data_IF_468311034291
#
_entry.id   IF_468311034291
#
_cell.length_a   1.000
_cell.length_b   1.000
_cell.length_c   1.000
_cell.angle_alpha   90.00
_cell.angle_beta   90.00
_cell.angle_gamma   90.00
#
_symmetry.space_group_name_H-M   'P 1'
#
loop_
_entity.id
_entity.type
_entity.pdbx_description
1 polymer ?
#
# COMPACT_ATOMS: atom_id res chain seq x y z
N UNK A 1 0.48 14.09 -7.68
CA UNK A 1 1.86 13.46 -8.00
C UNK A 1 2.15 14.05 -9.27
N UNK A 2 3.35 14.46 -8.74
CA UNK A 2 4.50 15.62 -10.38
C UNK A 2 5.57 14.89 -9.99
N UNK A 3 6.28 14.65 -11.63
CA UNK A 3 7.40 14.29 -11.95
C UNK A 3 8.29 15.62 -12.16
N UNK A 4 9.53 15.59 -11.17
CA UNK A 4 10.20 17.07 -11.65
C UNK A 4 11.70 16.36 -11.57
N UNK A 5 12.56 17.17 -12.37
CA UNK A 5 14.14 17.27 -12.09
C UNK A 5 14.38 17.85 -10.92
N UNK A 6 15.79 17.24 -10.34
CA UNK A 6 16.45 17.62 -9.08
C UNK A 6 17.87 17.44 -9.43
N UNK A 7 19.20 18.38 -8.60
CA UNK A 7 19.99 18.36 -8.85
C UNK A 7 20.71 16.32 -8.26
N UNK A 8 19.85 15.84 -7.98
CA UNK A 8 20.51 14.14 -7.72
C UNK A 8 19.24 13.66 -8.38
N UNK A 9 18.79 14.07 -9.49
CA UNK A 9 18.50 13.12 -10.79
C UNK A 9 16.73 13.39 -10.24
N UNK A 10 15.97 12.35 -11.10
CA UNK A 10 14.39 12.86 -11.23
C UNK A 10 13.55 11.88 -10.17
N UNK A 11 12.75 12.57 -9.44
CA UNK A 11 12.02 12.91 -8.08
C UNK A 11 10.40 12.71 -8.54
N UNK A 12 9.73 12.19 -7.45
CA UNK A 12 8.23 12.12 -7.86
C UNK A 12 7.78 12.86 -6.29
N UNK A 13 6.95 13.78 -6.57
CA UNK A 13 6.87 14.29 -5.57
C UNK A 13 5.38 14.21 -5.15
N UNK A 14 4.54 14.07 -3.93
CA UNK A 14 3.36 13.59 -3.44
C UNK A 14 2.80 14.89 -2.28
N UNK A 15 1.82 15.27 -3.33
CA UNK A 15 1.25 16.54 -2.03
C UNK A 15 -0.16 15.61 -1.77
N UNK A 16 -0.23 15.48 -0.37
CA UNK A 16 -1.25 14.78 0.46
C UNK A 16 -2.18 15.23 0.84
N UNK A 17 -3.41 16.05 0.78
CA UNK A 17 -4.40 16.95 2.00
C UNK A 17 -4.99 15.68 2.89
N UNK A 18 -4.01 14.97 3.18
CA UNK A 18 -4.38 13.52 4.43
C UNK A 18 -4.01 13.84 5.89
N UNK A 19 -4.31 14.24 6.82
CA UNK A 19 -3.75 14.58 8.09
C UNK A 19 -2.93 13.23 8.48
N UNK A 20 -3.98 12.33 8.49
CA UNK A 20 -3.34 10.53 8.70
C UNK A 20 -2.18 10.47 8.13
N UNK A 21 -2.13 10.63 6.87
CA UNK A 21 -0.88 10.29 6.45
C UNK A 21 0.38 10.89 6.93
N UNK A 22 0.13 12.22 7.30
CA UNK A 22 1.51 13.25 7.39
C UNK A 22 1.40 12.31 9.41
N UNK A 23 0.84 12.10 10.31
CA UNK A 23 1.01 11.27 11.45
C UNK A 23 1.54 9.75 11.63
N UNK A 24 1.47 8.98 10.36
CA UNK A 24 1.68 7.58 10.43
C UNK A 24 2.96 7.88 9.18
N UNK A 25 3.83 8.47 8.71
CA UNK A 25 5.19 9.02 7.61
C UNK A 25 6.41 8.48 8.75
N UNK A 26 7.03 9.20 9.72
CA UNK A 26 7.69 8.40 10.53
C UNK A 26 8.00 6.69 10.46
N UNK A 27 6.35 6.41 10.79
CA UNK A 27 6.67 4.98 10.97
C UNK A 27 6.80 4.15 9.64
N UNK A 28 6.22 4.72 8.88
CA UNK A 28 5.70 4.26 7.61
C UNK A 28 7.31 4.38 6.76
N UNK A 29 8.38 5.35 7.14
CA UNK A 29 9.82 5.67 6.57
C UNK A 29 10.45 4.16 7.18
N UNK A 30 10.07 4.22 8.79
CA UNK A 30 11.25 3.16 9.22
C UNK A 30 10.65 1.69 8.47
N UNK A 31 9.02 1.39 8.41
CA UNK A 31 9.10 -0.10 7.64
C UNK A 31 9.53 -0.41 6.61
N UNK A 32 9.30 1.26 5.51
CA UNK A 32 10.20 1.03 4.26
C UNK A 32 11.43 1.10 4.09
N UNK A 33 12.51 1.42 5.20
CA UNK A 33 13.55 0.90 5.61
C UNK A 33 13.92 -0.47 5.61
N UNK A 34 13.32 -1.07 6.67
CA UNK A 34 13.24 -2.49 7.12
C UNK A 34 12.89 -2.91 5.91
N UNK A 35 12.41 -3.29 4.98
CA UNK A 35 12.16 -3.59 3.69
C UNK A 35 12.94 -3.62 2.68
N UNK A 36 13.67 -2.13 2.50
CA UNK A 36 14.72 -2.06 1.95
C UNK A 36 16.04 -2.97 2.29
N UNK A 37 15.90 -3.05 4.10
CA UNK A 37 17.31 -4.27 4.07
C UNK A 37 16.99 -5.53 3.86
N UNK A 38 16.19 -5.95 3.59
CA UNK A 38 15.14 -7.27 3.01
C UNK A 38 15.25 -7.76 1.59
N UNK A 39 16.15 -6.29 1.01
CA UNK A 39 15.96 -6.48 -0.58
C UNK A 39 14.41 -5.88 -1.55
N UNK A 40 13.52 -5.69 -0.57
CA UNK A 40 12.40 -5.04 -1.30
C UNK A 40 12.51 -3.57 -2.22
N UNK A 41 12.20 -3.24 -3.47
CA UNK A 41 12.64 -2.80 -4.24
C UNK A 41 11.24 -1.34 -3.61
N UNK A 42 11.55 -0.98 -2.94
CA UNK A 42 10.96 0.44 -2.78
C UNK A 42 11.51 1.86 -2.91
N UNK A 43 11.21 2.87 -3.53
CA UNK A 43 11.51 3.90 -3.84
C UNK A 43 12.52 4.89 -2.17
N UNK A 44 13.29 4.69 -2.94
CA UNK A 44 14.54 6.17 -1.63
C UNK A 44 12.97 7.66 -1.42
N UNK A 45 12.87 7.47 -0.08
CA UNK A 45 12.31 8.87 0.67
C UNK A 45 13.62 9.72 0.87
N UNK A 46 13.66 10.65 -0.21
CA UNK A 46 14.30 11.54 0.13
C UNK A 46 13.85 12.97 0.75
N UNK A 47 12.77 13.07 1.32
CA UNK A 47 12.22 14.06 2.25
C UNK A 47 10.74 13.70 2.22
N UNK A 48 10.01 14.05 3.29
CA UNK A 48 8.87 14.33 3.58
C UNK A 48 8.61 15.76 4.90
N UNK A 49 7.44 16.53 4.64
CA UNK A 49 7.18 16.96 6.14
C UNK A 49 6.04 17.69 5.26
N UNK A 50 5.29 18.77 6.57
CA UNK A 50 4.22 19.59 6.33
C UNK A 50 4.50 20.82 5.00
N UNK A 51 3.77 21.12 4.43
CA UNK A 51 4.15 22.16 3.37
C UNK A 51 2.91 23.52 4.08
N UNK A 52 2.17 22.75 4.26
CA UNK A 52 1.21 24.17 4.60
C UNK A 52 -0.14 23.13 5.91
N UNK A 53 -0.82 23.93 6.69
CA UNK A 53 -1.71 22.88 7.44
C UNK A 53 -2.39 21.96 6.70
N UNK A 54 -2.79 22.16 5.72
CA UNK A 54 -3.14 21.46 5.00
C UNK A 54 -2.81 19.96 4.15
N UNK A 55 -1.63 20.28 3.92
CA UNK A 55 -1.02 19.79 2.34
C UNK A 55 0.52 18.96 3.57
N UNK A 56 0.88 17.63 3.10
CA UNK A 56 2.05 17.06 3.45
C UNK A 56 2.41 16.77 2.05
N UNK A 57 3.89 16.78 1.84
CA UNK A 57 4.94 16.39 0.85
C UNK A 57 5.60 15.11 1.31
N UNK A 58 5.79 14.21 -0.20
CA UNK A 58 7.04 13.23 0.22
C UNK A 58 7.39 13.41 -1.16
N UNK A 59 8.99 13.26 -0.91
CA UNK A 59 9.58 13.62 -1.94
C UNK A 59 10.43 12.11 -2.24
N UNK A 60 10.27 11.52 -2.97
CA UNK A 60 10.96 10.29 -3.68
C UNK A 60 12.17 10.61 -4.97
N UNK A 61 12.68 9.72 -4.55
CA UNK A 61 13.67 8.96 -5.57
C UNK A 61 12.91 8.42 -6.89
N UNK A 62 12.88 9.16 -8.27
CA UNK A 62 12.00 7.83 -9.01
C UNK A 62 12.69 7.00 -9.36
N UNK A 63 11.43 5.40 -8.74
CA UNK A 63 12.21 4.31 -9.30
C UNK A 63 12.10 4.02 -11.04
N UNK A 64 12.78 3.80 -11.73
CA UNK A 64 13.54 3.27 -13.35
C UNK A 64 12.43 2.29 -13.52
N UNK A 65 11.51 2.41 -14.59
CA UNK A 65 10.78 1.09 -15.24
C UNK A 65 9.22 2.08 -15.55
N UNK A 66 8.70 1.12 -15.85
CA UNK A 66 7.01 1.04 -16.42
C UNK A 66 5.83 0.06 -15.27
N UNK A 67 4.49 0.74 -15.01
CA UNK A 67 3.70 -0.21 -14.47
C UNK A 67 3.51 -1.40 -15.38
N UNK A 68 3.31 -2.58 -14.32
CA UNK A 68 3.16 -3.61 -15.27
C UNK A 68 1.97 -3.69 -15.58
N UNK A 69 1.43 -3.79 -17.23
CA UNK A 69 0.30 -4.25 -17.78
C UNK A 69 0.18 -5.47 -17.75
N UNK A 70 0.60 -6.50 -17.68
CA UNK A 70 0.45 -7.95 -17.32
C UNK A 70 1.01 -8.56 -16.79
N UNK A 71 0.92 -9.64 -16.33
CA UNK A 71 1.71 -10.59 -15.73
C UNK A 71 2.20 -12.56 -16.43
N UNK A 72 2.61 -12.78 -16.79
CA UNK A 72 3.42 -13.77 -16.75
C UNK A 72 3.72 -14.88 -14.93
N UNK A 73 3.61 -16.24 -15.76
CA UNK A 73 4.04 -17.30 -14.78
C UNK A 73 5.56 -16.49 -13.46
N UNK A 74 6.39 -16.09 -14.62
CA UNK A 74 7.94 -15.74 -13.95
C UNK A 74 7.62 -14.45 -12.63
N UNK A 75 6.75 -13.48 -13.30
CA UNK A 75 6.21 -12.18 -13.08
C UNK A 75 5.30 -12.33 -11.50
N UNK A 76 4.67 -13.62 -11.69
CA UNK A 76 3.59 -14.26 -10.77
C UNK A 76 4.94 -14.86 -9.36
N UNK A 77 5.67 -15.16 -10.00
CA UNK A 77 6.58 -16.09 -8.65
C UNK A 77 7.78 -14.82 -7.86
N UNK A 78 7.57 -13.90 -9.08
CA UNK A 78 8.60 -12.54 -8.11
C UNK A 78 7.65 -11.72 -7.53
N UNK A 79 6.48 -11.56 -7.67
CA UNK A 79 5.52 -10.99 -7.13
C UNK A 79 5.48 -11.65 -5.39
N UNK A 80 5.09 -12.81 -5.84
CA UNK A 80 5.07 -13.71 -4.33
C UNK A 80 6.20 -13.68 -3.77
N UNK A 81 7.03 -13.52 -4.47
CA UNK A 81 8.58 -13.46 -3.50
C UNK A 81 8.60 -12.59 -2.71
N UNK A 82 7.98 -11.14 -3.10
CA UNK A 82 7.51 -9.88 -2.52
C UNK A 82 7.17 -9.74 -1.21
N UNK A 83 5.85 -10.45 -1.68
CA UNK A 83 4.49 -10.18 -0.40
C UNK A 83 5.72 -11.34 0.55
N UNK A 84 6.70 -12.46 -0.02
CA UNK A 84 7.54 -13.08 1.78
C UNK A 84 8.05 -12.04 2.46
N UNK A 85 8.82 -11.03 1.74
CA UNK A 85 9.72 -10.17 2.43
C UNK A 85 8.63 -9.44 3.23
N UNK A 86 7.53 -8.84 3.58
CA UNK A 86 6.62 -8.45 4.13
C UNK A 86 6.01 -8.95 5.70
N UNK A 87 6.48 -10.19 5.49
CA UNK A 87 6.13 -10.81 6.38
C UNK A 87 7.29 -11.20 7.55
N UNK A 88 6.51 -10.58 9.17
CA UNK A 88 7.06 -10.32 10.14
C UNK A 88 8.32 -8.93 10.31
N UNK A 89 8.04 -8.11 9.53
CA UNK A 89 7.99 -6.33 9.50
C UNK A 89 6.99 -5.27 10.06
N UNK A 90 7.23 -5.58 11.64
CA UNK A 90 6.69 -4.95 12.32
C UNK A 90 7.80 -3.91 13.22
N UNK A 91 7.73 -2.49 12.94
CA UNK A 91 8.54 -1.77 14.05
C UNK A 91 7.45 -1.20 15.46
N UNK A 92 7.80 -1.45 15.94
CA UNK A 92 6.91 -0.53 17.63
C UNK A 92 7.37 0.93 16.95
N UNK A 93 6.37 1.75 16.68
CA UNK A 93 6.55 3.35 16.59
C UNK A 93 5.33 3.80 16.53
N UNK A 94 5.08 4.78 17.47
CA UNK A 94 3.76 5.40 17.47
C UNK A 94 3.26 5.97 15.93
N UNK A 95 2.04 5.98 15.92
CA UNK A 95 1.28 6.62 14.64
C UNK A 95 1.29 5.24 13.57
N UNK A 96 1.61 4.05 14.01
CA UNK A 96 1.43 2.84 12.95
C UNK A 96 0.18 2.07 12.76
N UNK A 97 0.02 2.01 11.56
CA UNK A 97 -1.06 1.58 11.34
C UNK A 97 -1.63 0.64 11.23
N UNK A 98 -2.43 -0.12 11.80
CA UNK A 98 -2.90 -1.47 12.14
C UNK A 98 -3.68 -2.37 10.94
N UNK A 99 -2.97 -2.99 10.21
CA UNK A 99 -3.68 -3.56 9.15
C UNK A 99 -4.53 -4.69 9.61
N UNK A 100 -4.10 -5.26 10.74
CA UNK A 100 -4.70 -6.64 11.42
C UNK A 100 -6.40 -5.72 12.05
N UNK A 101 -6.23 -4.78 12.43
CA UNK A 101 -7.56 -4.28 13.13
C UNK A 101 -8.30 -3.65 11.96
N UNK A 102 -7.17 -2.54 10.82
CA UNK A 102 -8.55 -2.20 10.07
C UNK A 102 -9.41 -3.63 9.24
N UNK A 103 -8.95 -4.39 8.86
CA UNK A 103 -9.48 -6.03 7.73
C UNK A 103 -11.02 -5.92 8.64
N UNK A 104 -11.18 -6.40 10.30
CA UNK A 104 -12.53 -6.62 10.07
C UNK A 104 -13.11 -5.69 10.15
N UNK A 105 -13.12 -4.22 10.43
CA UNK A 105 -13.49 -3.03 10.33
C UNK A 105 -13.96 -2.82 8.76
N UNK A 106 -13.28 -3.11 8.07
CA UNK A 106 -13.67 -2.80 6.53
C UNK A 106 -14.74 -4.39 6.11
N UNK A 107 -14.45 -5.23 6.52
CA UNK A 107 -15.14 -6.81 6.11
C UNK A 107 -16.54 -6.72 6.78
N UNK A 108 -16.73 -6.50 8.18
CA UNK A 108 -17.79 -6.26 9.24
C UNK A 108 -18.78 -5.37 9.94
N UNK A 109 -17.99 -4.10 9.55
CA UNK A 109 -18.52 -2.70 10.41
C UNK A 109 -18.98 -1.53 9.08
N UNK A 110 -18.36 -1.73 7.96
CA UNK A 110 -18.27 -1.27 6.83
C UNK A 110 -18.01 0.05 6.94
N UNK A 111 -16.43 0.15 7.42
CA UNK A 111 -16.44 1.54 8.12
C UNK A 111 -15.75 2.29 6.52
N UNK A 112 -15.44 2.03 5.25
CA UNK A 112 -15.36 2.51 4.43
C UNK A 112 -16.52 2.77 2.92
N UNK A 113 -18.00 2.36 3.84
CA UNK A 113 -18.66 1.98 3.18
C UNK A 113 -18.93 1.03 1.50
N UNK A 114 -17.68 0.59 1.02
CA UNK A 114 -17.28 -0.29 0.04
C UNK A 114 -18.60 -0.82 -0.05
N UNK A 115 -18.89 -1.76 0.98
CA UNK A 115 -19.86 -2.43 0.72
C UNK A 115 -21.35 -2.60 0.02
N UNK A 116 -21.62 -0.88 0.92
CA UNK A 116 -22.84 -0.55 0.81
C UNK A 116 -22.83 0.29 -0.99
N UNK A 117 -21.83 0.76 -1.07
CA UNK A 117 -21.72 1.28 -2.77
C UNK A 117 -21.63 0.00 -4.00
N UNK A 118 -21.17 -0.89 -3.67
CA UNK A 118 -21.11 -2.19 -4.27
C UNK A 118 -22.59 -2.52 -4.49
N UNK A 119 -23.20 -3.14 -3.32
CA UNK A 119 -24.48 -3.46 -3.35
C UNK A 119 -25.40 -2.29 -3.94
N UNK A 120 -25.45 -0.96 -3.68
CA UNK A 120 -26.04 -0.16 -4.84
C UNK A 120 -25.43 0.15 -6.20
N UNK A 121 -24.65 -0.61 -6.49
CA UNK A 121 -24.25 -0.80 -8.15
C UNK A 121 -24.93 -1.46 -8.81
N UNK A 122 -26.02 -2.65 -8.53
CA UNK A 122 -26.49 -3.23 -9.37
C UNK A 122 -27.05 -4.67 -8.92
N UNK A 123 -28.40 -5.41 -8.93
CA UNK A 123 -28.51 -6.61 -8.33
C UNK A 123 -27.71 -7.63 -8.51
N UNK A 124 -26.78 -7.62 -9.87
CA UNK A 124 -25.34 -9.05 -9.78
C UNK A 124 -24.78 -8.60 -8.48
N UNK A 125 -23.97 -7.05 -8.53
CA UNK A 125 -23.33 -6.71 -7.84
C UNK A 125 -23.54 -6.98 -6.01
N UNK A 126 -24.81 -6.60 -5.51
CA UNK A 126 -25.82 -7.32 -4.36
C UNK A 126 -25.20 -8.77 -4.33
N UNK A 127 -25.94 -9.41 -4.63
CA UNK A 127 -26.03 -10.85 -4.90
C UNK A 127 -24.10 -11.30 -4.85
N UNK A 128 -23.48 -10.74 -5.33
CA UNK A 128 -21.54 -11.05 -4.94
C UNK A 128 -21.67 -10.57 -3.75
N UNK A 129 -22.11 -9.24 -2.89
CA UNK A 129 -21.63 -9.18 -2.25
C UNK A 129 -22.27 -9.94 -0.73
N UNK A 130 -23.20 -10.52 -0.92
CA UNK A 130 -23.96 -11.29 -0.03
C UNK A 130 -23.52 -12.82 0.25
N UNK A 131 -23.29 -13.25 -0.92
CA UNK A 131 -21.79 -14.30 -0.95
C UNK A 131 -20.92 -13.75 -0.34
N UNK A 132 -20.16 -12.97 -0.84
CA UNK A 132 -18.80 -12.87 0.02
C UNK A 132 -19.13 -12.37 1.46
N UNK A 133 -19.75 -12.02 1.62
CA UNK A 133 -20.27 -11.75 3.49
C UNK A 133 -20.68 -13.24 3.96
N UNK A 134 -21.42 -13.96 3.81
CA UNK A 134 -21.68 -15.24 4.07
C UNK A 134 -20.30 -15.94 3.72
N UNK A 135 -19.61 -16.17 3.19
CA UNK A 135 -17.95 -16.79 2.47
C UNK A 135 -17.15 -16.18 4.18
N UNK A 136 -17.28 -14.88 4.48
CA UNK A 136 -16.61 -14.46 5.33
C UNK A 136 -16.70 -14.35 6.85
N UNK A 137 -18.01 -14.84 7.06
CA UNK A 137 -18.67 -14.53 8.35
C UNK A 137 -18.24 -15.73 9.46
N UNK A 138 -17.72 -16.80 8.91
CA UNK A 138 -16.68 -17.82 9.48
C UNK A 138 -15.65 -17.46 10.22
N UNK A 139 -15.14 -16.16 9.94
CA UNK A 139 -13.89 -15.25 10.48
C UNK A 139 -13.90 -14.18 11.18
N UNK A 140 -15.49 -13.46 11.62
CA UNK A 140 -15.50 -12.55 12.33
C UNK A 140 -14.97 -12.39 13.31
N UNK A 141 -14.65 -13.76 14.34
CA UNK A 141 -13.87 -13.86 15.90
C UNK A 141 -13.06 -14.08 15.60
N UNK A 142 -12.13 -14.04 14.28
CA UNK A 142 -10.57 -14.30 14.23
C UNK A 142 -10.17 -13.42 14.20
N UNK A 143 -9.17 -12.87 15.67
CA UNK A 143 -8.03 -11.91 15.22
C UNK A 143 -6.66 -12.32 14.42
N UNK A 144 -6.55 -11.42 13.62
CA UNK A 144 -5.48 -11.03 12.70
C UNK A 144 -4.05 -10.88 14.08
N UNK A 145 -3.21 -11.51 13.70
CA UNK A 145 -1.61 -11.26 14.28
C UNK A 145 -1.17 -9.70 14.12
N UNK A 146 -0.87 -8.94 14.15
CA UNK A 146 0.28 -7.62 14.32
C UNK A 146 1.69 -7.90 13.85
N UNK A 147 2.07 -8.98 12.91
CA UNK A 147 2.88 -8.98 12.51
C UNK A 147 3.88 -9.01 10.92
N UNK A 148 3.01 -8.11 10.41
CA UNK A 148 3.26 -7.88 9.00
C UNK A 148 3.35 -6.57 8.52
N UNK A 149 4.29 -5.88 7.58
CA UNK A 149 4.08 -4.71 6.99
C UNK A 149 3.17 -4.61 5.83
N UNK A 150 2.19 -4.64 5.36
CA UNK A 150 2.07 -5.30 3.74
C UNK A 150 1.55 -3.50 3.19
N UNK A 151 1.95 -3.92 1.77
CA UNK A 151 1.82 -2.92 1.23
C UNK A 151 -0.12 -2.46 1.08
N UNK A 152 -1.00 -3.01 1.05
CA UNK A 152 -2.27 -2.51 0.91
C UNK A 152 -3.02 -2.61 -0.37
N UNK A 153 -2.53 -2.41 -1.08
CA UNK A 153 -2.99 -1.87 -3.07
C UNK A 153 -1.89 -2.40 -4.09
N UNK A 154 -1.19 -3.95 -3.21
CA UNK A 154 -0.34 -4.49 -4.24
C UNK A 154 -0.84 -4.62 -5.74
N UNK A 155 -0.90 -4.08 -6.71
CA UNK A 155 -1.94 -4.00 -7.83
C UNK A 155 -0.77 -3.70 -8.91
N UNK A 156 -0.88 -4.43 -10.38
CA UNK A 156 0.12 -3.99 -11.01
C UNK A 156 0.74 -2.71 -11.43
N UNK A 157 -0.52 -1.28 -11.59
CA UNK A 157 0.07 -0.12 -11.76
C UNK A 157 0.73 -0.05 -10.44
N UNK A 158 1.37 -0.19 -9.63
CA UNK A 158 2.07 0.00 -8.19
C UNK A 158 3.25 -0.72 -8.62
N UNK A 159 3.52 -1.88 -9.32
CA UNK A 159 4.93 -2.21 -9.80
C UNK A 159 5.83 -1.93 -10.79
N UNK A 160 6.28 -1.39 -10.82
CA UNK A 160 7.63 -0.82 -12.19
C UNK A 160 8.38 -1.93 -12.34
N UNK A 161 8.99 -2.14 -13.73
CA UNK A 161 9.54 -3.02 -14.23
C UNK A 161 10.00 -2.36 -15.20
N UNK A 162 11.59 -3.12 -15.68
CA UNK A 162 12.22 -2.91 -16.86
C UNK A 162 12.51 -4.53 -17.63
N UNK A 163 12.26 -4.60 -18.52
CA UNK A 163 12.31 -6.16 -19.59
C UNK A 163 11.97 -7.20 -18.95
N UNK A 164 10.70 -6.94 -18.07
CA UNK A 164 10.10 -7.58 -17.00
C UNK A 164 10.68 -8.01 -15.81
N UNK A 165 11.86 -7.52 -15.16
CA UNK A 165 12.34 -7.33 -13.93
C UNK A 165 11.69 -6.30 -13.31
N UNK A 166 11.43 -6.78 -12.16
CA UNK A 166 10.41 -6.14 -11.14
C UNK A 166 11.74 -4.45 -10.74
N UNK A 167 11.88 -3.50 -10.98
CA UNK A 167 12.48 -2.57 -10.61
C UNK A 167 12.14 -1.54 -8.88
N UNK A 168 10.84 -1.65 -9.17
CA UNK A 168 10.27 -0.81 -8.08
C UNK A 168 8.66 -1.58 -7.58
N UNK A 169 8.58 -1.12 -6.19
CA UNK A 169 7.01 -0.79 -5.85
C UNK A 169 6.60 0.17 -4.99
N UNK A 170 5.69 1.01 -5.73
CA UNK A 170 5.35 2.44 -5.47
C UNK A 170 4.29 2.39 -4.53
N UNK A 171 3.67 3.87 -4.31
CA UNK A 171 2.44 3.84 -3.56
C UNK A 171 2.10 3.25 -1.77
N UNK A 172 3.02 3.30 -1.25
CA UNK A 172 2.97 2.66 0.07
C UNK A 172 2.03 3.69 1.07
N UNK A 173 1.36 4.99 0.58
CA UNK A 173 0.73 5.87 1.12
C UNK A 173 -0.60 5.21 1.14
N UNK A 174 -1.36 4.45 0.44
CA UNK A 174 -2.73 4.36 0.33
C UNK A 174 -3.09 3.98 1.66
N UNK A 175 -4.47 4.05 1.82
CA UNK A 175 -4.53 4.46 3.25
C UNK A 175 -5.96 5.44 3.18
#
# INVERSE_FOLDING_TARGET
>A
MWLAESPVGPVVVKVLANPHVAAGEPWRTSMLAALAARGYPVAERLWHGRLDDESYVILERRVTGLPLATMDSETLDALLALVELQAGIDVDLEGGFDVARWVPLVLFDGWEGWWDAARGGSPAAASVCERLAALVEPARDVELERSDFVHHDLNLSNVLAVDGRITGVVDWEGG
#
